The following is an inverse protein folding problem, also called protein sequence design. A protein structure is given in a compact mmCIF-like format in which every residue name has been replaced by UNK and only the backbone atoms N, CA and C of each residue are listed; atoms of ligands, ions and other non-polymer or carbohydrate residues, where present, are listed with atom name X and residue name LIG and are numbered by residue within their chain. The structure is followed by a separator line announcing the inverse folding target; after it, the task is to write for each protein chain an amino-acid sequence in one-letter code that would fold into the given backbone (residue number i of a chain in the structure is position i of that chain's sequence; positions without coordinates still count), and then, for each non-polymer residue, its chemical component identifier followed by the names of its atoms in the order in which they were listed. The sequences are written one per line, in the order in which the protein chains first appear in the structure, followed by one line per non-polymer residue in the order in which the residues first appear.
data_IF_616043945209
#
_entry.id   IF_616043945209
#
_cell.length_a   1.000
_cell.length_b   1.000
_cell.length_c   1.000
_cell.angle_alpha   90.00
_cell.angle_beta   90.00
_cell.angle_gamma   90.00
#
_symmetry.space_group_name_H-M   'P 1'
#
loop_
_entity.id
_entity.type
_entity.pdbx_description
1 polymer ?
#
# COMPACT_ATOMS: atom_id res chain seq x y z
N UNK A 1 -21.03 -29.14 3.81
CA UNK A 1 -20.12 -28.10 3.01
C UNK A 1 -19.97 -28.60 1.53
N UNK A 2 -20.10 -28.18 0.13
CA UNK A 2 -19.68 -29.24 -0.89
C UNK A 2 -18.41 -28.59 -1.07
N UNK A 3 -17.24 -29.04 -1.85
CA UNK A 3 -16.15 -29.69 -2.09
C UNK A 3 -16.06 -27.75 -3.02
N UNK A 4 -17.36 -27.67 -3.92
CA UNK A 4 -17.27 -26.41 -4.67
C UNK A 4 -17.26 -24.77 -3.97
N UNK A 5 -18.26 -25.25 -2.74
CA UNK A 5 -18.03 -23.79 -1.51
C UNK A 5 -16.82 -23.82 -0.82
N UNK A 6 -16.34 -25.05 -0.57
CA UNK A 6 -14.95 -25.06 0.17
C UNK A 6 -13.97 -24.64 -0.77
N UNK A 7 -13.74 -24.68 -2.10
CA UNK A 7 -12.81 -23.76 -3.37
C UNK A 7 -12.89 -22.37 -2.99
N UNK A 8 -14.57 -21.78 -3.44
CA UNK A 8 -14.80 -20.65 -3.59
C UNK A 8 -14.25 -19.77 -2.30
N UNK A 9 -14.61 -20.66 -0.79
CA UNK A 9 -14.54 -19.99 0.33
C UNK A 9 -12.89 -19.68 0.61
N UNK A 10 -12.65 -21.11 -0.05
CA UNK A 10 -10.30 -20.84 -0.25
C UNK A 10 -10.09 -19.63 -1.07
N UNK A 11 -10.79 -19.45 -2.07
CA UNK A 11 -10.18 -18.53 -3.24
C UNK A 11 -10.80 -16.60 -2.87
N UNK A 12 -12.10 -16.57 -1.97
CA UNK A 12 -12.58 -15.76 -1.37
C UNK A 12 -11.23 -15.18 -0.36
N UNK A 13 -11.36 -15.97 0.52
CA UNK A 13 -9.90 -16.34 1.16
C UNK A 13 -8.31 -15.72 0.47
N UNK A 14 -8.36 -15.71 -0.52
CA UNK A 14 -6.70 -15.86 -0.88
C UNK A 14 -7.17 -14.45 -1.38
N UNK A 15 -8.09 -13.65 -2.03
CA UNK A 15 -7.75 -12.53 -2.62
C UNK A 15 -8.28 -11.67 -1.68
N UNK A 16 -8.76 -12.13 -0.06
CA UNK A 16 -8.40 -10.87 0.90
C UNK A 16 -7.28 -11.48 1.69
N UNK A 17 -6.22 -12.44 2.03
CA UNK A 17 -4.98 -12.56 1.78
C UNK A 17 -4.37 -11.78 1.29
N UNK A 18 -4.57 -11.58 0.05
CA UNK A 18 -3.84 -10.67 -1.09
C UNK A 18 -3.75 -9.28 -0.95
N UNK A 19 -4.54 -8.44 -0.89
CA UNK A 19 -4.88 -7.25 -0.14
C UNK A 19 -4.44 -6.82 1.14
N UNK A 20 -4.51 -8.01 2.33
CA UNK A 20 -3.66 -7.78 3.41
C UNK A 20 -2.56 -8.01 3.45
N UNK A 21 -1.82 -8.73 2.67
CA UNK A 21 -0.68 -8.97 2.47
C UNK A 21 0.06 -7.62 1.99
N UNK A 22 -0.25 -6.62 1.17
CA UNK A 22 -0.15 -6.14 0.36
C UNK A 22 0.29 -4.80 1.35
N UNK A 23 -0.50 -4.40 2.47
CA UNK A 23 -1.20 -3.52 3.61
C UNK A 23 0.76 -3.99 4.33
N UNK A 24 0.15 -5.36 4.78
CA UNK A 24 1.31 -5.94 5.91
C UNK A 24 2.48 -5.78 5.13
N UNK A 25 3.00 -5.61 4.06
CA UNK A 25 4.40 -5.79 3.52
C UNK A 25 4.79 -4.81 4.11
N UNK A 26 3.85 -3.68 3.52
CA UNK A 26 4.51 -2.20 3.32
C UNK A 26 5.07 -2.12 4.94
N UNK A 27 3.90 -2.40 5.89
CA UNK A 27 3.94 -2.08 7.39
C UNK A 27 5.87 -2.71 7.78
N UNK A 28 5.32 -4.02 7.68
CA UNK A 28 6.61 -4.89 7.74
C UNK A 28 8.14 -4.48 7.55
N UNK A 29 8.12 -3.55 6.26
CA UNK A 29 9.17 -3.04 5.77
C UNK A 29 9.70 -2.16 6.57
N UNK A 30 8.51 -1.02 6.90
CA UNK A 30 8.87 0.45 7.50
C UNK A 30 9.29 -0.56 8.67
N UNK A 31 8.50 -0.64 9.43
CA UNK A 31 8.85 -1.25 10.59
C UNK A 31 10.31 -1.89 10.65
N UNK A 32 10.52 -2.88 10.03
CA UNK A 32 12.01 -4.01 9.89
C UNK A 32 13.29 -2.61 10.01
N UNK A 33 13.07 -1.40 9.00
CA UNK A 33 13.72 -0.68 8.96
C UNK A 33 14.55 0.30 10.27
N UNK A 34 12.76 0.68 10.52
CA UNK A 34 12.70 1.79 11.20
C UNK A 34 12.67 1.81 12.74
N UNK A 35 12.14 0.48 12.87
CA UNK A 35 11.67 -0.10 14.39
C UNK A 35 10.72 0.38 15.13
N UNK A 36 10.05 1.71 14.57
CA UNK A 36 8.49 2.62 14.43
C UNK A 36 7.57 1.87 14.52
N UNK A 37 6.64 1.99 15.36
CA UNK A 37 5.05 1.51 14.88
C UNK A 37 4.87 2.67 13.85
N UNK A 38 4.08 2.50 12.79
CA UNK A 38 3.27 3.67 12.37
C UNK A 38 2.13 3.41 12.44
N UNK A 39 1.52 4.33 13.07
CA UNK A 39 -0.68 3.85 13.28
C UNK A 39 -0.72 4.65 12.10
N UNK A 40 0.03 5.88 11.34
CA UNK A 40 -0.84 6.46 10.25
C UNK A 40 -0.56 5.53 8.97
N UNK A 41 0.23 4.27 8.89
CA UNK A 41 0.08 3.33 7.94
C UNK A 41 -1.12 3.05 6.81
N UNK A 42 -2.55 2.95 8.13
CA UNK A 42 -4.09 2.52 7.47
C UNK A 42 -4.18 3.80 6.55
N UNK A 43 -3.94 4.81 7.18
CA UNK A 43 -4.63 6.44 6.52
C UNK A 43 -3.79 6.33 5.48
N UNK A 44 -2.46 6.08 4.96
CA UNK A 44 -1.64 5.80 3.57
C UNK A 44 -2.69 5.10 2.82
N UNK A 45 -3.67 3.83 3.42
CA UNK A 45 -3.94 3.16 2.53
C UNK A 45 -5.62 3.58 2.24
N UNK A 46 -6.15 4.52 3.05
CA UNK A 46 -7.24 5.25 3.11
C UNK A 46 -6.71 6.28 1.99
N UNK A 47 -6.22 6.83 1.75
CA UNK A 47 -5.05 8.24 1.01
C UNK A 47 -5.37 7.16 -0.37
N UNK A 48 -5.01 6.22 -0.31
CA UNK A 48 -4.72 5.48 -2.03
C UNK A 48 -5.90 5.24 -2.28
N UNK A 49 -7.14 5.05 -1.59
CA UNK A 49 -8.38 4.30 -2.23
C UNK A 49 -8.96 5.32 -2.53
N UNK A 50 -9.30 7.03 -1.55
CA UNK A 50 -9.44 7.93 -2.60
C UNK A 50 -9.22 8.57 -3.19
N UNK A 51 -7.94 8.67 -3.29
CA UNK A 51 -7.05 8.96 -4.69
C UNK A 51 -7.39 8.33 -6.14
N UNK A 52 -7.48 7.56 -5.99
CA UNK A 52 -7.77 6.31 -6.89
C UNK A 52 -9.09 6.82 -7.30
N UNK A 53 -10.24 6.69 -6.60
CA UNK A 53 -11.39 6.97 -6.79
C UNK A 53 -11.44 9.09 -7.52
N UNK A 54 -10.52 9.18 -7.20
CA UNK A 54 -10.59 10.78 -8.04
C UNK A 54 -9.90 10.57 -9.30
N UNK A 55 -8.54 10.15 -9.49
CA UNK A 55 -7.54 9.98 -10.59
C UNK A 55 -8.86 9.04 -11.36
N UNK A 56 -9.34 8.01 -11.11
CA UNK A 56 -9.80 7.39 -12.50
C UNK A 56 -10.75 8.41 -13.01
N UNK A 57 -11.52 8.83 -12.21
CA UNK A 57 -12.48 10.08 -12.70
C UNK A 57 -11.98 11.12 -13.60
N UNK A 58 -10.84 11.78 -13.37
CA UNK A 58 -10.07 12.63 -14.25
C UNK A 58 -9.60 11.79 -15.31
N UNK A 59 -9.01 10.92 -15.21
CA UNK A 59 -7.73 10.06 -16.18
C UNK A 59 -9.00 9.71 -17.28
N UNK A 60 -10.19 9.17 -16.83
CA UNK A 60 -11.09 8.45 -17.69
C UNK A 60 -11.37 9.86 -19.09
N UNK A 61 -12.15 10.74 -18.67
CA UNK A 61 -11.78 11.52 -19.57
C UNK A 61 -10.94 11.70 -20.78
N UNK A 62 -9.21 11.51 -19.97
CA UNK A 62 -8.13 11.74 -21.02
C UNK A 62 -7.65 10.53 -21.71
N UNK A 63 -7.69 9.34 -21.00
CA UNK A 63 -7.41 8.23 -21.13
C UNK A 63 -7.92 7.43 -22.13
N UNK A 64 -9.63 7.52 -21.64
CA UNK A 64 -10.35 6.94 -21.61
C UNK A 64 -10.89 5.93 -20.58
N UNK A 65 -11.98 5.41 -20.08
CA UNK A 65 -12.47 4.78 -18.94
C UNK A 65 -11.45 3.32 -18.74
N UNK A 66 -11.37 2.76 -19.84
CA UNK A 66 -9.78 1.72 -19.14
C UNK A 66 -9.30 1.51 -18.77
N UNK A 67 -7.82 2.56 -19.82
CA UNK A 67 -6.92 2.88 -19.61
C UNK A 67 -6.53 3.91 -18.10
N UNK A 68 -7.78 4.65 -18.49
CA UNK A 68 -7.38 5.91 -16.95
C UNK A 68 -7.88 4.92 -15.70
N UNK A 69 -8.68 3.91 -15.44
CA UNK A 69 -8.46 3.23 -14.24
C UNK A 69 -7.67 2.40 -13.88
N UNK A 70 -6.76 1.67 -15.05
CA UNK A 70 -5.48 1.11 -14.52
C UNK A 70 -4.53 2.14 -14.08
N UNK A 71 -4.87 3.17 -14.47
CA UNK A 71 -3.15 4.54 -14.11
C UNK A 71 -3.71 5.00 -13.57
N UNK A 72 -4.52 5.12 -12.92
CA UNK A 72 -5.27 6.08 -11.31
C UNK A 72 -4.64 5.28 -10.84
N UNK A 73 -4.83 4.01 -10.35
CA UNK A 73 -4.92 2.75 -9.50
C UNK A 73 -2.77 3.23 -9.46
N UNK A 74 -2.43 3.10 -10.18
CA UNK A 74 -0.77 3.23 -10.60
C UNK A 74 -0.34 4.80 -9.75
N UNK A 75 -0.81 5.49 -10.37
CA UNK A 75 -0.63 6.87 -10.08
C UNK A 75 -0.97 7.14 -8.30
N UNK A 76 -2.12 6.47 -8.49
CA UNK A 76 -2.32 6.81 -6.58
C UNK A 76 -1.40 6.09 -5.81
N UNK A 77 -0.80 4.97 -6.08
CA UNK A 77 -0.08 4.45 -5.11
C UNK A 77 1.71 5.31 -4.48
N UNK A 78 1.70 5.72 -6.70
CA UNK A 78 3.25 6.37 -6.49
C UNK A 78 2.95 7.72 -5.47
N UNK A 79 2.00 8.42 -5.77
CA UNK A 79 1.35 10.15 -5.05
C UNK A 79 1.72 9.52 -3.53
N UNK A 80 0.85 8.71 -2.93
CA UNK A 80 0.96 7.62 -1.48
C UNK A 80 2.50 7.60 -1.05
N UNK A 81 3.18 6.38 -2.31
CA UNK A 81 4.35 6.92 -2.09
C UNK A 81 5.19 8.44 -1.28
N UNK A 82 4.89 9.17 -2.39
CA UNK A 82 5.69 10.44 -2.30
C UNK A 82 5.25 10.98 -1.46
N UNK A 83 3.78 11.11 -0.50
CA UNK A 83 3.18 11.47 0.91
C UNK A 83 4.27 10.83 2.12
N UNK A 84 4.34 9.42 1.74
CA UNK A 84 5.03 8.45 3.11
C UNK A 84 6.85 9.62 3.10
N UNK A 85 7.40 9.38 1.87
CA UNK A 85 8.52 10.27 1.49
C UNK A 85 8.31 11.49 2.48
N UNK A 86 7.77 12.17 2.34
CA UNK A 86 7.50 13.67 2.85
C UNK A 86 6.99 13.37 4.17
N UNK A 87 5.91 12.45 4.52
CA UNK A 87 6.07 11.97 6.19
C UNK A 87 7.18 11.45 6.97
N UNK A 88 7.75 10.81 6.34
CA UNK A 88 9.25 10.41 6.81
C UNK A 88 10.22 11.73 7.19
N UNK A 89 10.58 12.07 6.19
CA UNK A 89 11.60 13.44 6.12
C UNK A 89 11.21 14.62 7.12
N UNK A 90 10.01 15.26 6.90
CA UNK A 90 9.49 16.35 7.31
C UNK A 90 8.86 15.47 9.03
N UNK A 91 8.32 14.67 9.62
CA UNK A 91 7.65 14.23 10.50
C UNK A 91 8.75 13.68 11.42
N UNK A 92 8.89 11.88 11.04
CA UNK A 92 9.17 11.17 11.53
C UNK A 92 11.01 11.11 11.79
N UNK A 93 11.54 11.49 10.98
CA UNK A 93 13.24 11.83 10.91
C UNK A 93 13.48 12.78 11.61
N UNK A 94 13.07 13.48 12.64
CA UNK A 94 13.31 14.80 13.60
C UNK A 94 12.60 14.10 14.63
N UNK A 95 12.01 12.76 14.82
CA UNK A 95 11.62 12.52 16.41
C UNK A 95 11.86 10.94 16.50
N UNK A 96 12.97 10.57 15.91
CA UNK A 96 14.02 9.00 15.58
C UNK A 96 14.40 8.60 17.04
N UNK A 97 14.96 9.43 17.68
CA UNK A 97 15.61 9.46 18.65
C UNK A 97 14.78 10.08 19.98
N UNK A 98 13.51 10.00 19.56
CA UNK A 98 12.38 10.22 20.80
C UNK A 98 11.83 9.46 21.38
N UNK A 99 11.56 9.13 22.25
CA UNK A 99 10.98 8.13 23.59
C UNK A 99 9.58 7.24 22.11
N UNK A 100 9.45 5.95 22.09
CA UNK A 100 8.80 5.34 21.58
C UNK A 100 7.07 5.73 21.52
N UNK A 101 6.85 6.51 22.80
CA UNK A 101 5.54 7.02 22.98
C UNK A 101 5.53 7.87 22.16
N UNK A 102 6.32 8.71 22.16
CA UNK A 102 6.50 10.54 21.15
C UNK A 102 5.77 10.10 19.52
N UNK A 103 6.65 8.86 19.51
CA UNK A 103 6.59 8.11 17.84
C UNK A 103 4.93 8.07 17.65
N UNK A 104 4.72 7.08 18.43
CA UNK A 104 2.84 6.54 18.53
C UNK A 104 2.11 7.52 19.03
N UNK A 105 2.39 8.93 19.50
CA UNK A 105 1.84 9.82 19.47
C UNK A 105 1.75 10.97 18.18
N UNK A 106 3.04 10.95 17.44
CA UNK A 106 3.05 11.82 16.17
C UNK A 106 2.18 10.86 15.38
N UNK A 107 2.45 9.65 15.36
CA UNK A 107 1.59 9.17 14.03
C UNK A 107 0.15 9.42 14.26
N UNK A 108 0.14 8.94 15.51
CA UNK A 108 -2.03 9.00 16.16
C UNK A 108 -2.28 10.17 15.68
N UNK A 109 -1.50 11.46 15.60
CA UNK A 109 -1.61 12.76 15.58
C UNK A 109 -1.90 13.13 13.68
N UNK A 110 -1.30 12.20 13.23
CA UNK A 110 -0.63 11.56 11.45
C UNK A 110 -1.98 11.18 11.13
N UNK A 111 -2.48 10.32 11.68
CA UNK A 111 -3.86 9.44 11.84
C UNK A 111 -4.95 10.34 11.54
N UNK A 112 -5.60 11.24 12.74
CA UNK A 112 -6.31 12.62 12.67
C UNK A 112 -6.41 13.65 12.00
N UNK A 113 -4.96 14.54 11.60
CA UNK A 113 -5.01 15.09 10.24
C UNK A 113 -5.55 14.70 9.26
N UNK A 114 -4.70 13.40 8.72
CA UNK A 114 -5.17 12.33 7.29
C UNK A 114 -6.91 12.21 7.04
N UNK A 115 -7.55 11.68 8.55
CA UNK A 115 -8.80 11.60 8.41
C UNK A 115 -9.62 13.26 8.12
N UNK A 116 -9.30 13.59 8.94
CA UNK A 116 -9.74 14.74 8.79
C UNK A 116 -9.39 15.71 7.43
N UNK A 117 -8.27 15.22 7.04
CA UNK A 117 -8.23 16.11 5.51
C UNK A 117 -9.08 14.93 4.72
N UNK A 118 -9.12 13.94 4.56
CA UNK A 118 -9.73 12.74 3.95
C UNK A 118 -11.48 13.53 3.55
N UNK A 119 -12.25 13.67 5.09
CA UNK A 119 -13.61 14.09 5.46
C UNK A 119 -13.98 15.65 4.55
N UNK A 120 -12.66 16.64 4.80
CA UNK A 120 -12.62 17.94 4.05
C UNK A 120 -12.55 18.00 2.67
N UNK A 121 -12.06 16.98 1.57
CA UNK A 121 -11.65 17.06 0.56
C UNK A 121 -12.90 16.22 -0.12
N UNK A 122 -13.29 14.82 0.47
CA UNK A 122 -14.02 14.01 -0.32
C UNK A 122 -15.80 13.83 0.46
N UNK A 123 -15.90 14.45 1.86
CA UNK A 123 -16.69 14.24 2.44
C UNK A 123 -17.09 13.35 3.45
N UNK A 124 -18.19 13.22 4.55
CA UNK A 124 -18.24 11.97 4.83
C UNK A 124 -19.03 11.02 4.03
N UNK A 125 -19.44 11.50 3.11
CA UNK A 125 -20.51 10.14 2.27
C UNK A 125 -19.63 9.08 2.00
N UNK A 126 -20.14 7.60 1.57
CA UNK A 126 -19.78 6.37 0.96
C UNK A 126 -18.97 6.77 -0.98
N UNK A 127 -17.99 7.00 -0.83
CA UNK A 127 -17.70 7.06 -2.25
C UNK A 127 -17.66 6.21 -3.05
N UNK A 128 -18.37 5.71 -3.62
CA UNK A 128 -18.60 3.69 -4.47
C UNK A 128 -17.64 3.92 -5.79
N UNK A 129 -16.33 3.38 -5.83
CA UNK A 129 -15.87 3.33 -7.18
C UNK A 129 -16.02 2.70 -8.52
N UNK A 130 -15.79 3.23 -9.45
CA UNK A 130 -16.31 2.70 -10.69
C UNK A 130 -15.42 1.21 -11.25
N UNK A 131 -16.44 -0.12 -11.44
CA UNK A 131 -15.93 -1.13 -11.45
C UNK A 131 -14.62 -1.11 -12.22
N UNK A 132 -14.03 -2.28 -11.97
CA UNK A 132 -12.48 -2.29 -12.77
C UNK A 132 -12.78 -3.16 -14.09
N UNK A 133 -12.58 -2.17 -15.52
CA UNK A 133 -13.05 -2.41 -16.59
C UNK A 133 -12.28 -3.48 -17.37
N UNK A 134 -12.77 -4.24 -17.73
CA UNK A 134 -12.33 -5.67 -17.92
C UNK A 134 -12.76 -6.42 -17.22
N UNK A 135 -12.93 -6.61 -16.23
CA UNK A 135 -13.10 -7.30 -14.81
C UNK A 135 -14.71 -7.04 -14.03
N UNK A 136 -15.85 -6.58 -14.81
CA UNK A 136 -16.77 -6.43 -13.91
C UNK A 136 -18.02 -7.20 -14.00
N UNK A 137 -17.51 -8.99 -14.71
CA UNK A 137 -17.83 -9.80 -14.42
C UNK A 137 -17.41 -10.78 -13.49
N UNK A 138 -18.14 -12.39 -13.70
CA UNK A 138 -17.59 -13.47 -12.86
C UNK A 138 -17.04 -14.63 -13.89
N UNK A 139 -16.50 -15.21 -13.03
CA UNK A 139 -16.22 -16.22 -13.69
C UNK A 139 -16.69 -17.61 -13.03
N UNK A 140 -17.18 -19.21 -13.67
CA UNK A 140 -17.66 -20.09 -13.02
C UNK A 140 -16.89 -21.20 -12.55
N UNK A 141 -16.50 -21.37 -11.44
CA UNK A 141 -15.58 -21.92 -10.82
C UNK A 141 -16.87 -23.31 -10.35
N UNK A 142 -16.18 -24.36 -10.90
CA UNK A 142 -16.92 -25.54 -10.46
C UNK A 142 -18.83 -25.20 -10.41
N UNK A 143 -18.78 -24.65 -11.43
CA UNK A 143 -20.77 -24.51 -11.22
C UNK A 143 -21.02 -23.03 -10.19
N UNK A 144 -20.16 -22.48 -9.45
CA UNK A 144 -20.22 -21.39 -8.59
C UNK A 144 -19.48 -20.11 -9.39
N UNK A 145 -20.33 -18.75 -9.30
CA UNK A 145 -19.88 -17.37 -9.63
C UNK A 145 -18.57 -17.03 -8.69
N UNK A 146 -17.44 -16.56 -9.56
CA UNK A 146 -16.53 -16.02 -8.49
C UNK A 146 -16.44 -14.65 -9.42
N UNK A 147 -16.19 -13.17 -8.59
CA UNK A 147 -15.59 -12.40 -9.37
C UNK A 147 -14.28 -12.25 -10.09
N UNK A 148 -14.27 -11.52 -11.02
CA UNK A 148 -13.15 -11.82 -11.94
C UNK A 148 -11.97 -10.90 -11.23
N UNK A 149 -12.29 -9.97 -11.20
CA UNK A 149 -11.29 -8.61 -10.41
C UNK A 149 -10.97 -9.83 -9.40
N UNK A 150 -11.53 -11.04 -8.44
CA UNK A 150 -10.94 -11.42 -7.39
C UNK A 150 -10.13 -12.30 -7.38
N UNK A 151 -10.16 -12.94 -8.76
CA UNK A 151 -8.57 -13.49 -9.44
C UNK A 151 -7.71 -12.71 -9.74
N UNK A 152 -8.13 -11.62 -10.10
CA UNK A 152 -7.11 -10.37 -10.12
C UNK A 152 -6.08 -10.47 -8.92
N UNK A 153 -6.69 -9.92 -8.33
CA UNK A 153 -6.18 -9.71 -7.03
C UNK A 153 -5.50 -11.04 -6.27
N UNK A 154 -5.80 -12.05 -6.49
CA UNK A 154 -5.35 -13.27 -5.96
C UNK A 154 -3.45 -13.51 -7.15
N UNK A 155 -3.47 -12.83 -8.23
CA UNK A 155 -2.29 -12.77 -8.74
C UNK A 155 -1.68 -11.74 -8.47
N UNK A 156 -2.30 -10.28 -8.17
CA UNK A 156 -1.29 -9.27 -7.71
C UNK A 156 -0.57 -9.94 -6.62
N UNK A 157 -1.22 -10.27 -5.25
CA UNK A 157 -0.23 -10.88 -4.49
C UNK A 157 0.98 -11.64 -4.49
N UNK A 158 0.77 -12.57 -5.35
CA UNK A 158 2.62 -13.40 -5.85
C UNK A 158 3.05 -12.38 -6.52
N UNK A 159 2.65 -11.36 -7.22
CA UNK A 159 3.58 -10.85 -8.08
C UNK A 159 4.47 -9.79 -7.71
N UNK A 160 3.66 -8.75 -6.72
CA UNK A 160 4.28 -8.09 -5.45
C UNK A 160 5.16 -8.56 -4.52
N UNK A 161 4.76 -9.69 -4.31
CA UNK A 161 5.52 -10.53 -3.61
C UNK A 161 7.06 -11.15 -4.25
N UNK A 162 6.82 -11.29 -5.38
CA UNK A 162 7.85 -11.74 -6.28
C UNK A 162 9.15 -10.61 -6.53
N UNK A 163 8.17 -9.38 -6.76
CA UNK A 163 9.06 -7.99 -6.80
C UNK A 163 10.05 -7.32 -5.66
N UNK A 164 8.94 -7.68 -4.83
CA UNK A 164 9.59 -7.68 -3.26
C UNK A 164 10.65 -8.13 -3.04
N UNK A 165 10.71 -9.42 -3.34
CA UNK A 165 11.68 -10.37 -3.25
C UNK A 165 12.74 -10.00 -4.17
N UNK A 166 12.43 -9.83 -5.24
CA UNK A 166 13.56 -9.27 -6.40
C UNK A 166 14.73 -8.53 -5.88
N UNK A 167 13.82 -7.43 -5.37
CA UNK A 167 13.99 -5.82 -4.96
C UNK A 167 15.19 -5.92 -4.16
N UNK A 168 14.03 -6.63 -2.79
CA UNK A 168 15.55 -6.63 -1.53
C UNK A 168 16.28 -7.71 -1.74
N UNK A 169 16.20 -8.99 -2.66
CA UNK A 169 17.32 -10.15 -2.38
C UNK A 169 18.22 -10.08 -3.21
N UNK A 170 18.08 -8.85 -4.37
CA UNK A 170 19.13 -9.16 -5.50
C UNK A 170 19.18 -8.12 -5.99
N UNK A 171 18.77 -7.04 -5.49
CA UNK A 171 19.64 -5.81 -5.83
C UNK A 171 20.60 -4.82 -4.81
N UNK A 172 21.54 -4.22 -4.74
CA UNK A 172 22.28 -3.24 -3.77
C UNK A 172 21.10 -2.66 -2.79
N UNK A 173 20.12 -1.90 -3.24
CA UNK A 173 19.98 -1.18 -2.46
C UNK A 173 18.68 -2.50 -1.27
N UNK A 174 18.33 -3.40 -1.61
CA UNK A 174 17.42 -4.71 -0.90
C UNK A 174 18.97 -4.89 0.23
N UNK A 175 20.29 -5.42 -0.23
CA UNK A 175 21.27 -5.68 0.42
C UNK A 175 21.54 -4.27 1.70
N UNK A 176 21.72 -2.79 1.28
CA UNK A 176 21.30 -2.01 2.31
C UNK A 176 20.25 -1.92 2.93
N UNK A 177 19.45 -2.35 3.18
CA UNK A 177 18.27 -2.10 3.52
C UNK A 177 18.15 -3.40 4.46
N UNK A 178 18.82 -4.60 4.64
CA UNK A 178 18.74 -5.52 5.10
C UNK A 178 19.93 -5.29 6.43
N UNK A 179 21.45 -4.77 5.94
CA UNK A 179 22.14 -4.57 6.58
C UNK A 179 21.85 -2.97 7.64
N UNK A 180 20.64 -2.88 7.46
CA UNK A 180 20.30 -1.64 8.43
C UNK A 180 19.62 -1.84 9.54
N UNK A 181 18.63 -2.84 8.80
CA UNK A 181 17.79 -3.87 9.80
C UNK A 181 18.64 -4.61 11.07
N UNK A 182 20.13 -4.48 10.66
CA UNK A 182 20.84 -5.32 11.25
C UNK A 182 21.87 -4.34 12.53
N UNK A 183 22.50 -3.42 11.53
CA UNK A 183 22.97 -2.27 12.28
C UNK A 183 22.86 -0.97 11.68
N UNK A 184 22.30 0.13 11.88
CA UNK A 184 22.36 1.09 11.50
C UNK A 184 23.21 2.60 11.26
N UNK A 185 24.05 1.80 12.64
CA UNK A 185 25.18 3.25 13.20
C UNK A 185 26.16 2.68 12.37
N UNK A 186 26.50 1.13 12.26
CA UNK A 186 27.69 0.86 11.40
C UNK A 186 27.44 1.15 9.96
N UNK A 187 26.59 1.08 9.57
CA UNK A 187 25.88 1.23 8.11
C UNK A 187 26.12 2.75 7.96
N UNK A 188 26.11 3.51 9.06
CA UNK A 188 26.33 4.65 8.45
C UNK A 188 28.34 5.31 8.82
N UNK A 189 28.70 4.17 9.22
CA UNK A 189 30.42 4.35 9.39
C UNK A 189 30.99 4.01 8.30
N UNK A 190 30.14 3.25 7.58
CA UNK A 190 30.39 2.79 5.89
C UNK A 190 29.86 4.14 4.94
N UNK A 191 29.73 4.72 4.91
CA UNK A 191 29.42 6.30 4.01
C UNK A 191 28.49 5.80 3.86
N UNK A 192 27.04 4.91 4.26
CA UNK A 192 26.04 5.11 3.46
C UNK A 192 25.14 6.31 4.19
N UNK A 193 24.50 6.60 3.63
CA UNK A 193 23.57 7.53 3.95
C UNK A 193 21.99 7.10 4.69
N UNK A 194 21.87 6.99 6.00
CA UNK A 194 20.57 5.93 6.59
C UNK A 194 19.54 6.69 6.24
N UNK A 195 19.71 8.05 6.39
CA UNK A 195 18.11 8.92 6.20
C UNK A 195 17.73 8.95 4.85
N UNK A 196 18.11 9.14 3.96
CA UNK A 196 18.04 8.29 2.58
C UNK A 196 17.23 6.85 2.22
N UNK A 197 18.08 5.82 2.64
CA UNK A 197 17.61 4.66 2.64
C UNK A 197 16.38 4.84 3.35
N UNK A 198 16.21 5.18 5.00
CA UNK A 198 14.71 5.25 5.26
C UNK A 198 13.53 6.08 5.11
N UNK A 199 14.04 7.35 3.87
CA UNK A 199 13.01 7.50 2.99
C UNK A 199 12.42 6.89 1.72
N UNK A 200 13.83 6.49 1.28
CA UNK A 200 13.15 5.08 0.28
C UNK A 200 12.37 4.28 0.96
N UNK A 201 12.50 3.42 2.11
CA UNK A 201 11.72 2.06 2.50
C UNK A 201 10.59 2.79 3.08
N UNK A 202 10.45 4.15 3.31
CA UNK A 202 8.87 4.66 3.60
C UNK A 202 7.92 4.85 2.86
N UNK A 203 8.60 5.76 1.60
CA UNK A 203 8.48 5.56 0.40
C UNK A 203 7.86 4.38 -0.59
N UNK A 204 8.54 2.78 -0.36
CA UNK A 204 8.36 2.25 -0.90
C UNK A 204 6.92 1.34 -0.06
N UNK A 205 6.66 1.39 1.68
CA UNK A 205 5.90 1.19 2.21
C UNK A 205 5.00 1.73 2.33
N UNK A 206 4.66 3.36 2.20
CA UNK A 206 3.53 3.68 1.86
C UNK A 206 2.87 3.78 0.56
N UNK A 207 3.66 3.49 -0.58
CA UNK A 207 3.07 2.92 -1.91
C UNK A 207 2.38 1.77 -1.96
N UNK A 208 3.34 0.60 -1.27
CA UNK A 208 2.01 -0.54 -1.04
C UNK A 208 1.00 -0.40 -0.41
N UNK A 209 0.87 0.82 0.87
CA UNK A 209 -0.12 0.90 1.34
C UNK A 209 -1.19 1.26 0.84
N UNK A 210 -0.55 2.64 -0.65
CA UNK A 210 -1.72 3.02 -1.42
C UNK A 210 -2.15 2.12 -2.08
N UNK A 211 -1.04 1.37 -2.83
CA UNK A 211 -1.69 0.50 -3.86
C UNK A 211 -2.72 -0.84 -3.13
N UNK A 212 -2.58 -1.05 -1.83
CA UNK A 212 -3.94 -1.68 -1.88
C UNK A 212 -4.54 -1.27 -1.34
N UNK A 213 -5.02 0.43 -1.16
CA UNK A 213 -6.29 1.16 -1.11
C UNK A 213 -6.55 1.31 -2.58
N UNK A 214 -5.49 1.74 -3.74
CA UNK A 214 -6.25 1.74 -4.51
C UNK A 214 -6.54 0.52 -5.35
N UNK A 215 -6.51 -0.50 -4.68
CA UNK A 215 -6.47 -1.94 -5.78
C UNK A 215 -7.93 -2.33 -5.03
N UNK A 216 -8.74 -1.86 -3.74
CA UNK A 216 -9.56 -1.96 -2.67
C UNK A 216 -10.71 -0.91 -3.61
N UNK A 217 -10.92 0.03 -4.71
CA UNK A 217 -11.78 1.03 -5.11
C UNK A 217 -12.72 0.34 -5.71
N UNK A 218 -12.49 -1.03 -6.65
CA UNK A 218 -13.64 -1.64 -7.57
C UNK A 218 -14.89 -2.60 -6.69
N UNK A 219 -14.23 -3.21 -5.48
CA UNK A 219 -14.82 -4.27 -4.55
C UNK A 219 -16.15 -3.90 -4.15
#
# INVERSE_FOLDING_TARGET
MSFSGLLVQLLNGLAAASSLFLVAAGLSLIFGVTRIVNFAHGSFFMVGLYLAYTLAHLLAGALGEGAGFWAALGLAALVVGVLGAGTERLLLRRIYRAPEMLQLLATFALVLVIKDAVLWLWGPDDLLGPLAPGLAGAVTVLGRRFPSYDLFLIVVGPVVLGLLWLVLNRTRWGMLVRAATQDRDMLGALGVNPARLFTAVFALGALLAGLSGALQLPR
#
